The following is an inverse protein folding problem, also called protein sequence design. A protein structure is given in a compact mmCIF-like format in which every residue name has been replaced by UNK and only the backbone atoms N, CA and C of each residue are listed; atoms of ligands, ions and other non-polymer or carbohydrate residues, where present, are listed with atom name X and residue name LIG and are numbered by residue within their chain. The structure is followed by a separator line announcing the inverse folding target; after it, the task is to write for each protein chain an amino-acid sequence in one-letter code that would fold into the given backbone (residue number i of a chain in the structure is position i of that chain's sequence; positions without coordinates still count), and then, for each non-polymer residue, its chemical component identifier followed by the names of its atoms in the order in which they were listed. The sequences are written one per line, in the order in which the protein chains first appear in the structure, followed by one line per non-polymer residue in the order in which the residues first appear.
data_IF_366409610212
#
_entry.id   IF_366409610212
#
_cell.length_a   1.000
_cell.length_b   1.000
_cell.length_c   1.000
_cell.angle_alpha   90.00
_cell.angle_beta   90.00
_cell.angle_gamma   90.00
#
_symmetry.space_group_name_H-M   'P 1'
#
loop_
_entity.id
_entity.type
_entity.pdbx_description
1 polymer ?
#
# COMPACT_ATOMS: atom_id res chain seq x y z
N UNK A 1 21.56 14.61 -4.39
CA UNK A 1 21.05 13.16 -3.89
C UNK A 1 20.27 13.77 -2.93
N UNK A 2 18.64 13.80 -2.38
CA UNK A 2 17.98 14.14 -1.83
C UNK A 2 17.57 13.69 -0.56
N UNK A 3 18.17 13.89 0.52
CA UNK A 3 17.97 13.53 2.31
C UNK A 3 16.64 13.26 2.41
N UNK A 4 16.27 11.78 2.84
CA UNK A 4 14.97 11.04 3.51
C UNK A 4 14.50 12.30 5.05
N UNK A 5 13.71 12.73 5.03
CA UNK A 5 13.27 13.35 6.41
C UNK A 5 12.02 13.40 7.03
N UNK A 6 11.21 13.09 8.10
CA UNK A 6 10.06 13.52 8.31
C UNK A 6 9.18 14.19 7.47
N UNK A 7 9.37 15.25 7.34
CA UNK A 7 8.83 16.09 6.32
C UNK A 7 8.05 15.70 5.03
N UNK A 8 8.92 14.37 4.54
CA UNK A 8 7.89 13.86 3.47
C UNK A 8 6.25 12.71 3.50
N UNK A 9 6.64 12.57 5.16
CA UNK A 9 5.52 11.82 5.56
C UNK A 9 4.21 12.63 6.01
N UNK A 10 4.39 13.70 6.64
CA UNK A 10 3.53 14.63 6.75
C UNK A 10 2.65 15.40 5.26
N UNK A 11 3.73 15.10 4.32
CA UNK A 11 3.25 15.50 3.10
C UNK A 11 2.42 14.35 2.34
N UNK A 12 2.63 13.16 2.27
CA UNK A 12 2.29 11.96 1.68
C UNK A 12 0.98 11.19 2.23
N UNK A 13 1.10 11.15 3.67
CA UNK A 13 0.28 10.86 4.02
C UNK A 13 -1.30 11.61 4.75
N UNK A 14 -2.06 11.62 3.77
CA UNK A 14 -3.06 12.61 3.45
C UNK A 14 -4.22 11.94 4.88
N UNK A 15 -4.53 12.94 5.79
CA UNK A 15 -6.00 12.62 6.69
C UNK A 15 -7.00 12.03 5.53
N UNK A 16 -8.23 10.94 6.08
CA UNK A 16 -8.91 10.19 5.12
C UNK A 16 -10.51 10.95 5.22
N UNK A 17 -11.19 11.31 4.13
CA UNK A 17 -12.39 11.93 4.19
C UNK A 17 -13.62 11.01 4.45
N UNK A 18 -14.34 11.72 5.65
CA UNK A 18 -15.15 11.12 6.59
C UNK A 18 -16.27 10.24 5.66
N UNK A 19 -16.62 10.66 4.44
CA UNK A 19 -17.30 9.86 3.61
C UNK A 19 -16.70 9.48 2.25
N UNK A 20 -16.38 8.09 3.04
CA UNK A 20 -15.42 7.64 2.05
C UNK A 20 -15.74 6.28 2.11
N UNK A 21 -15.58 5.01 1.08
CA UNK A 21 -15.33 3.97 1.17
C UNK A 21 -14.12 3.10 0.41
N UNK A 22 -13.69 1.40 0.79
CA UNK A 22 -13.20 1.30 0.20
C UNK A 22 -12.73 1.37 -1.48
N UNK A 23 -13.52 1.79 -2.34
CA UNK A 23 -13.39 2.05 -3.85
C UNK A 23 -12.78 3.58 -3.83
N UNK A 24 -12.74 4.81 -2.75
CA UNK A 24 -11.99 5.97 -3.10
C UNK A 24 -10.76 5.23 -2.75
N UNK A 25 -10.09 4.19 -2.20
CA UNK A 25 -8.50 3.92 -1.76
C UNK A 25 -8.30 2.73 -2.59
N UNK A 26 -8.48 2.91 -3.89
CA UNK A 26 -7.92 2.09 -5.05
C UNK A 26 -8.39 0.95 -5.00
N UNK A 27 -8.14 -0.07 -6.19
CA UNK A 27 -7.68 -1.67 -6.46
C UNK A 27 -6.66 -2.13 -7.05
N UNK A 28 -6.14 -2.98 -6.11
CA UNK A 28 -4.48 -3.14 -6.69
C UNK A 28 -4.46 -4.48 -7.32
N UNK A 29 -3.32 -5.00 -8.00
CA UNK A 29 -3.65 -6.43 -8.32
C UNK A 29 -1.80 -6.64 -8.18
N UNK A 30 -1.66 -7.35 -7.37
CA UNK A 30 -0.47 -7.91 -7.32
C UNK A 30 -0.09 -9.41 -7.99
N UNK A 31 0.63 -9.37 -8.81
CA UNK A 31 1.22 -10.35 -9.31
C UNK A 31 2.81 -10.88 -9.20
N UNK A 32 3.11 -12.47 -9.03
CA UNK A 32 3.98 -12.28 -8.61
C UNK A 32 4.11 -13.96 -7.17
N UNK A 33 5.27 -14.18 -6.73
CA UNK A 33 5.63 -15.21 -5.92
C UNK A 33 5.17 -16.49 -6.64
N UNK A 34 6.63 -16.58 -7.68
CA UNK A 34 7.08 -18.00 -8.47
C UNK A 34 6.66 -19.55 -7.13
N UNK A 35 6.99 -20.71 -8.10
CA UNK A 35 7.02 -21.95 -7.39
C UNK A 35 8.06 -21.93 -5.72
N UNK A 36 9.01 -21.73 -5.89
CA UNK A 36 10.15 -21.39 -4.78
C UNK A 36 10.03 -19.89 -3.79
N UNK A 37 8.62 -19.36 -4.18
CA UNK A 37 8.88 -17.90 -3.67
C UNK A 37 7.99 -17.15 -3.35
N UNK A 38 6.54 -18.09 -2.83
CA UNK A 38 5.64 -18.00 -2.47
C UNK A 38 4.88 -16.92 -1.60
N UNK A 39 6.00 -16.81 -0.49
CA UNK A 39 6.25 -16.01 0.48
C UNK A 39 6.74 -14.68 -0.08
N UNK A 40 7.20 -14.15 -1.00
CA UNK A 40 7.17 -12.87 -1.33
C UNK A 40 5.87 -12.05 -2.05
N UNK A 41 5.14 -12.92 -2.47
CA UNK A 41 4.36 -12.26 -2.88
C UNK A 41 3.11 -12.03 -1.51
N UNK A 42 2.79 -13.03 -0.73
CA UNK A 42 2.38 -13.43 0.75
C UNK A 42 2.43 -11.95 1.40
N UNK A 43 4.03 -11.27 1.44
CA UNK A 43 4.79 -10.34 2.64
C UNK A 43 4.10 -9.09 1.11
N UNK A 44 4.47 -8.82 0.25
CA UNK A 44 3.74 -8.24 -0.83
C UNK A 44 2.17 -7.43 -0.35
N UNK A 45 1.72 -8.37 -0.56
CA UNK A 45 -0.33 -9.07 -0.38
C UNK A 45 -0.51 -7.84 1.35
N UNK A 46 0.35 -8.49 2.07
CA UNK A 46 0.47 -7.89 3.44
C UNK A 46 0.66 -6.65 3.93
N UNK A 47 1.87 -6.19 3.12
CA UNK A 47 2.42 -5.02 2.90
C UNK A 47 0.98 -3.83 2.63
N UNK A 48 0.52 -4.66 1.47
CA UNK A 48 -0.58 -3.47 0.67
C UNK A 48 -2.02 -3.43 1.49
N UNK A 49 -2.50 -4.77 2.17
CA UNK A 49 -3.36 -4.47 2.90
C UNK A 49 -3.45 -3.14 4.41
N UNK A 50 -2.35 -3.33 4.74
CA UNK A 50 -2.02 -3.06 6.27
C UNK A 50 -1.72 -1.28 5.49
N UNK A 51 -0.81 -0.93 4.15
CA UNK A 51 -1.00 0.24 3.67
C UNK A 51 -2.26 0.80 3.47
N UNK A 52 -3.34 0.31 3.59
CA UNK A 52 -4.73 0.63 3.59
C UNK A 52 -5.19 0.74 1.97
N UNK A 53 -4.42 0.32 0.84
CA UNK A 53 -5.33 -0.37 -0.32
C UNK A 53 -6.66 -0.95 0.17
N UNK A 54 -7.79 0.01 -0.61
CA UNK A 54 -8.87 -0.25 -0.49
C UNK A 54 -9.71 -1.49 -1.08
N UNK A 55 -9.20 -2.50 -1.97
CA UNK A 55 -9.12 -3.25 -2.73
C UNK A 55 -8.00 -4.37 -2.96
N UNK A 56 -7.76 -5.57 -2.65
CA UNK A 56 -6.13 -5.91 -2.71
C UNK A 56 -6.58 -7.54 -3.44
#
# INVERSE_FOLDING_TARGET
MTEITEAILKKVITKRSSDTHKGDYGRILLIGGGENYGGAIIMSTSGAVNSGAGLT
#
